data_IF_980907113998
#
_entry.id   IF_980907113998
#
_cell.length_a   1.000
_cell.length_b   1.000
_cell.length_c   1.000
_cell.angle_alpha   90.00
_cell.angle_beta   90.00
_cell.angle_gamma   90.00
#
_symmetry.space_group_name_H-M   'P 1'
#
loop_
_entity.id
_entity.type
_entity.pdbx_description
1 polymer ?
#
# COMPACT_ATOMS: atom_id res chain seq x y z
N UNK A 1 -11.07 -0.87 8.55
CA UNK A 1 -9.39 -0.39 9.29
C UNK A 1 -8.39 0.55 9.46
N UNK A 2 -7.61 0.62 10.11
CA UNK A 2 -6.94 1.91 10.58
C UNK A 2 -5.55 1.84 10.33
N UNK A 3 -5.06 2.87 10.68
CA UNK A 3 -3.97 3.59 11.17
C UNK A 3 -3.41 4.19 12.14
N UNK A 4 -3.58 3.96 13.73
CA UNK A 4 -3.46 4.80 14.64
C UNK A 4 -5.08 5.40 14.84
N UNK A 5 -5.88 6.24 15.86
CA UNK A 5 -6.32 6.70 16.19
C UNK A 5 -6.97 7.83 15.37
N UNK A 6 -6.32 8.54 14.20
CA UNK A 6 -6.23 9.84 13.61
C UNK A 6 -6.97 9.40 12.52
N UNK A 7 -6.69 7.62 12.01
CA UNK A 7 -6.76 7.42 10.63
C UNK A 7 -7.50 6.12 10.09
N UNK A 8 -9.15 5.93 9.61
CA UNK A 8 -9.56 5.09 9.24
C UNK A 8 -9.70 4.82 7.88
N UNK A 9 -9.75 3.70 6.87
CA UNK A 9 -9.53 3.04 5.31
C UNK A 9 -10.65 2.45 5.79
N UNK A 10 -11.58 2.66 4.71
CA UNK A 10 -12.92 2.16 4.33
C UNK A 10 -12.65 1.60 3.13
N UNK A 11 -13.50 0.31 2.50
CA UNK A 11 -13.42 -0.08 1.15
C UNK A 11 -14.04 0.13 0.38
N UNK A 12 -13.47 0.32 -0.91
CA UNK A 12 -14.59 0.72 -2.28
C UNK A 12 -13.15 0.17 -3.17
N UNK A 13 -13.83 -0.56 -4.23
CA UNK A 13 -13.58 -0.75 -5.49
C UNK A 13 -13.65 -0.40 -7.10
N UNK A 14 -14.87 0.87 -6.91
CA UNK A 14 -15.33 1.42 -7.59
C UNK A 14 -16.05 0.54 -8.96
N UNK A 15 -15.99 -0.79 -8.44
CA UNK A 15 -17.06 -1.60 -9.56
C UNK A 15 -17.97 -2.63 -8.78
N UNK A 16 -17.43 -3.30 -7.91
CA UNK A 16 -18.54 -4.25 -7.07
C UNK A 16 -18.98 -3.66 -5.62
N UNK A 17 -18.05 -3.01 -5.14
CA UNK A 17 -18.46 -1.70 -3.99
C UNK A 17 -18.06 -0.31 -4.43
N UNK A 18 -18.99 0.47 -5.04
CA UNK A 18 -18.63 1.88 -5.28
C UNK A 18 -18.80 2.92 -4.32
N UNK A 19 -19.45 2.50 -3.07
CA UNK A 19 -19.56 3.23 -1.83
C UNK A 19 -18.53 2.81 -0.80
N UNK A 20 -17.69 3.53 -0.39
CA UNK A 20 -16.71 2.90 1.07
C UNK A 20 -17.54 2.51 2.25
N UNK A 21 -17.33 1.09 2.19
CA UNK A 21 -18.06 0.69 3.25
C UNK A 21 -16.96 0.28 4.55
N UNK A 22 -17.46 -0.48 5.66
CA UNK A 22 -16.42 -0.41 6.79
C UNK A 22 -16.55 -1.82 7.23
N UNK A 23 -15.16 -2.29 7.19
CA UNK A 23 -15.06 -3.22 7.03
C UNK A 23 -13.72 -4.13 8.30
N UNK A 24 -13.68 -5.11 9.10
CA UNK A 24 -12.44 -5.55 9.74
C UNK A 24 -11.26 -5.05 9.04
N UNK A 25 -10.08 -4.97 10.24
CA UNK A 25 -8.39 -4.92 9.38
C UNK A 25 -8.17 -6.57 8.39
N UNK A 26 -8.55 -7.58 9.16
CA UNK A 26 -8.53 -8.94 7.92
C UNK A 26 -9.43 -8.54 6.88
N UNK A 27 -10.24 -8.33 6.87
CA UNK A 27 -10.81 -8.26 5.81
C UNK A 27 -10.70 -7.24 4.60
N UNK A 28 -10.33 -6.39 5.23
CA UNK A 28 -10.02 -4.97 4.16
C UNK A 28 -8.72 -5.26 3.60
N UNK A 29 -7.95 -6.47 4.15
CA UNK A 29 -6.11 -6.70 3.82
C UNK A 29 -6.80 -8.19 2.68
N UNK A 30 -7.73 -8.38 2.99
CA UNK A 30 -8.46 -10.15 1.83
C UNK A 30 -8.65 -9.10 0.65
N UNK A 31 -9.45 -8.43 1.24
CA UNK A 31 -10.37 -7.68 -0.42
C UNK A 31 -9.04 -6.56 -1.13
N UNK A 32 -8.52 -6.36 -0.27
CA UNK A 32 -6.93 -5.41 -1.26
C UNK A 32 -6.25 -6.41 -1.67
N UNK A 33 -5.83 -7.31 -1.11
CA UNK A 33 -4.96 -8.47 -1.88
C UNK A 33 -5.37 -8.80 -3.03
N UNK A 34 -6.73 -9.44 -3.25
CA UNK A 34 -7.85 -9.79 -4.32
C UNK A 34 -7.78 -9.11 -4.75
N UNK A 35 -7.51 -8.07 -5.22
CA UNK A 35 -8.25 -6.32 -5.96
C UNK A 35 -6.77 -6.53 -7.15
N UNK A 36 -5.75 -6.58 -5.89
CA UNK A 36 -4.44 -6.44 -6.87
C UNK A 36 -4.35 -7.60 -7.53
N UNK A 37 -4.01 -8.37 -7.19
CA UNK A 37 -4.46 -9.69 -7.54
C UNK A 37 -4.55 -9.36 -9.07
N UNK A 38 -6.48 -8.99 -9.03
CA UNK A 38 -6.95 -8.85 -10.45
C UNK A 38 -6.44 -7.66 -11.01
N UNK A 39 -5.98 -6.80 -10.78
CA UNK A 39 -5.57 -6.21 -11.62
C UNK A 39 -3.92 -6.34 -12.15
N UNK A 40 -3.27 -6.87 -11.32
CA UNK A 40 -1.87 -7.59 -12.10
C UNK A 40 -2.13 -9.28 -13.36
N UNK A 41 -3.46 -9.47 -12.95
CA UNK A 41 -4.07 -10.43 -14.20
C UNK A 41 -4.57 -9.89 -15.16
N UNK A 42 -4.95 -8.84 -15.07
CA UNK A 42 -5.35 -7.81 -16.50
C UNK A 42 -4.48 -8.13 -17.30
N UNK A 43 -4.65 -8.16 -18.17
CA UNK A 43 -3.59 -7.82 -19.43
C UNK A 43 -3.53 -6.51 -20.15
N UNK A 44 -4.64 -6.16 -20.12
CA UNK A 44 -5.19 -5.01 -20.85
C UNK A 44 -4.37 -3.66 -19.36
N UNK A 45 -4.04 -3.81 -18.26
CA UNK A 45 -3.60 -3.36 -17.76
C UNK A 45 -1.77 -3.64 -17.11
N UNK A 46 -1.76 -5.04 -17.43
CA UNK A 46 -0.14 -5.86 -17.26
C UNK A 46 -0.10 -6.34 -18.33
N UNK A 47 0.36 -5.64 -19.06
CA UNK A 47 0.31 -6.89 -20.78
C UNK A 47 1.31 -8.09 -20.73
N UNK A 48 1.53 -9.19 -20.85
CA UNK A 48 2.12 -10.62 -20.93
C UNK A 48 3.05 -10.32 -21.60
N UNK A 49 2.33 -10.13 -23.10
CA UNK A 49 3.25 -10.38 -24.45
C UNK A 49 4.23 -9.54 -24.90
N UNK A 50 5.17 -9.82 -24.93
CA UNK A 50 6.40 -8.52 -25.34
C UNK A 50 6.16 -8.11 -26.90
N UNK A 51 6.99 -6.95 -26.35
CA UNK A 51 6.48 -5.73 -26.83
C UNK A 51 4.86 -5.21 -27.14
N UNK A 52 4.03 -5.57 -26.51
CA UNK A 52 2.60 -4.84 -26.34
C UNK A 52 2.42 -3.87 -24.75
N UNK A 53 2.16 -2.31 -25.66
CA UNK A 53 2.15 -1.28 -24.44
C UNK A 53 1.67 -1.33 -23.20
N UNK A 54 1.45 -1.13 -22.48
CA UNK A 54 1.09 -0.04 -21.23
C UNK A 54 0.12 0.61 -21.66
N UNK A 55 -1.00 0.51 -20.49
CA UNK A 55 -2.37 1.68 -21.23
C UNK A 55 -1.60 2.92 -20.64
N UNK A 56 -2.22 4.27 -21.18
CA UNK A 56 -2.00 5.26 -21.08
C UNK A 56 -2.27 6.14 -19.41
N UNK A 57 -3.12 5.19 -18.59
CA UNK A 57 -3.56 5.09 -17.54
C UNK A 57 -2.76 4.38 -16.68
N UNK A 58 -1.59 3.82 -16.92
CA UNK A 58 -1.11 2.62 -16.56
C UNK A 58 -0.13 3.18 -14.97
N UNK A 59 0.10 4.31 -14.86
CA UNK A 59 1.02 4.86 -14.02
C UNK A 59 -0.08 5.22 -12.59
N UNK A 60 -1.29 5.77 -13.11
CA UNK A 60 -2.37 5.94 -12.17
C UNK A 60 -2.90 4.84 -11.57
N UNK A 61 -2.91 3.60 -12.61
CA UNK A 61 -3.13 2.19 -11.81
C UNK A 61 -2.07 1.66 -11.10
N UNK A 62 -0.82 1.86 -11.05
CA UNK A 62 0.02 1.73 -10.13
C UNK A 62 0.09 2.59 -9.11
N UNK A 63 -0.02 4.04 -8.68
CA UNK A 63 0.26 4.47 -8.05
C UNK A 63 -1.51 4.24 -6.87
N UNK A 64 -2.39 3.62 -7.53
CA UNK A 64 -3.58 3.28 -6.44
C UNK A 64 -2.95 2.10 -5.91
N UNK A 65 -2.73 1.02 -6.56
CA UNK A 65 -2.06 0.17 -5.80
C UNK A 65 -0.90 0.53 -4.50
N UNK A 66 0.27 1.23 -4.95
CA UNK A 66 1.11 1.46 -4.15
C UNK A 66 0.47 2.50 -2.80
N UNK A 67 -0.92 3.42 -3.14
CA UNK A 67 -1.44 3.75 -2.01
C UNK A 67 -1.89 2.67 -1.35
N UNK A 68 -2.69 1.57 -1.89
CA UNK A 68 -3.39 0.89 -1.02
C UNK A 68 -2.78 -0.06 0.01
N UNK A 69 -1.34 -0.60 -0.92
CA UNK A 69 -0.25 -1.60 0.11
C UNK A 69 0.23 -0.33 1.11
N UNK A 70 0.45 1.07 0.73
CA UNK A 70 1.23 1.75 1.96
C UNK A 70 -0.01 1.38 3.45
N UNK A 71 -1.16 1.54 3.42
CA UNK A 71 -2.19 1.84 4.10
C UNK A 71 -1.76 0.24 5.00
N UNK A 72 -1.93 -0.98 4.45
CA UNK A 72 -1.05 -2.22 5.45
C UNK A 72 -0.38 -2.02 5.78
N UNK A 73 0.75 -1.32 5.56
CA UNK A 73 2.22 -1.09 6.05
C UNK A 73 1.53 -0.45 7.44
N UNK A 74 1.23 0.60 7.21
CA UNK A 74 0.40 1.95 8.44
C UNK A 74 -0.18 1.01 9.34
N UNK A 75 -1.02 0.41 9.06
CA UNK A 75 -1.73 -0.91 10.10
C UNK A 75 -0.95 -1.84 11.08
N UNK A 76 -0.09 -2.49 10.49
CA UNK A 76 1.13 -3.12 10.90
C UNK A 76 1.86 -2.44 11.56
N UNK A 77 2.57 -1.31 11.25
CA UNK A 77 3.43 -0.68 12.60
C UNK A 77 2.44 0.16 13.75
N UNK A 78 1.08 0.48 13.46
CA UNK A 78 0.75 1.23 14.57
C UNK A 78 -0.46 -0.12 15.47
N UNK A 79 -0.57 -1.09 14.72
CA UNK A 79 -1.62 -2.44 15.55
C UNK A 79 -0.88 -3.05 15.90
N UNK A 80 0.32 -3.92 14.98
CA UNK A 80 0.89 -5.29 15.16
C UNK A 80 2.28 -4.74 14.81
N UNK A 81 3.18 -3.85 15.26
CA UNK A 81 4.36 -3.81 15.71
C UNK A 81 4.90 -4.74 16.82
N UNK A 82 4.51 -4.87 17.80
CA UNK A 82 4.73 -5.43 18.82
C UNK A 82 5.05 -7.19 19.02
N UNK A 83 4.13 -7.74 18.20
CA UNK A 83 3.23 -9.08 17.24
C UNK A 83 4.90 -9.07 16.87
N UNK A 84 5.08 -8.23 15.62
CA UNK A 84 6.27 -8.55 14.57
C UNK A 84 7.79 -8.20 15.38
N UNK A 85 7.87 -7.61 16.01
CA UNK A 85 8.94 -7.63 17.27
C UNK A 85 9.00 -9.12 17.88
N UNK A 86 7.98 -9.74 18.47
CA UNK A 86 8.04 -10.69 19.35
C UNK A 86 7.90 -12.33 18.11
N UNK A 87 7.94 -12.11 16.99
CA UNK A 87 8.18 -13.06 16.01
C UNK A 87 9.88 -12.80 15.59
N UNK A 88 10.23 -12.02 15.89
CA UNK A 88 12.21 -11.41 15.47
C UNK A 88 12.14 -11.29 13.88
N UNK A 89 11.00 -10.60 13.21
CA UNK A 89 10.50 -10.51 11.93
C UNK A 89 10.71 -8.62 11.36
N UNK A 90 11.26 -8.11 12.56
CA UNK A 90 10.98 -6.08 12.65
C UNK A 90 12.17 -5.93 11.31
N UNK A 91 13.21 -6.64 10.99
CA UNK A 91 14.42 -6.27 10.34
C UNK A 91 13.80 -6.33 9.19
N UNK A 92 13.05 -6.95 8.90
CA UNK A 92 12.39 -7.96 7.47
C UNK A 92 11.44 -6.83 7.39
N UNK A 93 10.69 -6.60 8.05
CA UNK A 93 9.47 -5.50 7.79
C UNK A 93 10.25 -4.01 7.87
N UNK A 94 10.80 -3.52 8.12
CA UNK A 94 11.70 -2.51 8.08
C UNK A 94 12.14 -2.62 6.80
N UNK A 95 13.12 -3.60 6.78
CA UNK A 95 13.81 -3.07 5.43
C UNK A 95 13.12 -3.29 3.96
N UNK A 96 11.94 -3.93 3.82
CA UNK A 96 10.79 -3.96 2.78
C UNK A 96 10.13 -2.46 2.91
N UNK A 97 9.88 -2.21 4.20
CA UNK A 97 9.14 -1.08 3.98
C UNK A 97 10.41 0.75 3.80
N UNK A 98 11.45 0.15 4.06
CA UNK A 98 12.61 1.19 3.29
C UNK A 98 12.70 0.99 1.82
N UNK A 99 13.18 0.14 1.20
CA UNK A 99 12.71 -0.20 0.02
C UNK A 99 11.26 0.30 -0.27
N UNK A 100 9.89 -0.30 -0.33
CA UNK A 100 8.86 0.41 -0.79
C UNK A 100 9.21 2.26 -0.58
N UNK A 101 9.29 2.98 0.66
CA UNK A 101 9.14 3.83 0.88
C UNK A 101 10.53 4.71 -0.74
N UNK A 102 11.69 4.57 -0.24
CA UNK A 102 12.65 4.86 -1.71
C UNK A 102 12.11 4.65 -3.16
N UNK A 103 11.34 3.54 -3.05
CA UNK A 103 10.89 3.39 -4.66
C UNK A 103 9.62 4.74 -5.01
N UNK A 104 8.54 4.61 -3.80
CA UNK A 104 7.31 5.29 -3.87
C UNK A 104 7.92 7.17 -4.10
N UNK A 105 8.82 7.70 -3.69
CA UNK A 105 9.74 8.86 -3.42
C UNK A 105 10.17 8.96 -4.60
N UNK A 106 10.97 7.80 -5.15
CA UNK A 106 11.88 8.18 -6.43
C UNK A 106 10.81 8.32 -7.62
N UNK A 107 10.24 7.40 -7.95
CA UNK A 107 8.69 8.06 -8.98
C UNK A 107 7.37 8.43 -8.70
N UNK A 108 7.62 9.22 -7.37
CA UNK A 108 6.33 9.96 -7.11
C UNK A 108 4.96 9.02 -7.06
N UNK A 109 4.77 8.13 -6.29
CA UNK A 109 3.99 7.17 -6.59
C UNK A 109 2.35 7.01 -5.52
N UNK A 110 2.58 7.96 -4.84
CA UNK A 110 2.22 8.04 -2.87
C UNK A 110 2.27 9.98 -2.80
N UNK A 111 1.18 10.60 -2.88
CA UNK A 111 1.73 11.71 -2.04
C UNK A 111 1.62 11.94 -0.68
N UNK A 112 2.34 12.82 -0.45
CA UNK A 112 3.15 12.93 0.78
C UNK A 112 2.49 13.16 2.13
N UNK A 113 0.98 14.06 1.23
CA UNK A 113 -0.46 13.69 2.78
C UNK A 113 -0.69 12.59 2.95
N UNK A 114 -0.79 11.65 2.07
CA UNK A 114 -1.27 10.02 1.91
C UNK A 114 -0.06 9.40 3.15
N UNK A 115 1.24 9.89 3.18
CA UNK A 115 1.96 8.97 4.03
C UNK A 115 1.95 9.74 5.25
N UNK A 116 1.27 10.65 5.79
CA UNK A 116 1.04 11.37 6.75
C UNK A 116 1.00 10.25 8.28
N UNK A 117 0.61 9.16 7.92
CA UNK A 117 0.22 8.13 9.19
C UNK A 117 1.55 7.63 9.59
N UNK A 118 2.67 7.76 8.80
CA UNK A 118 3.95 6.98 8.80
C UNK A 118 5.17 8.19 9.22
N UNK A 119 4.99 9.26 8.71
CA UNK A 119 5.24 10.44 8.75
C UNK A 119 7.21 10.84 9.11
N UNK A 120 6.83 10.09 10.47
CA UNK A 120 7.80 10.13 11.66
C UNK A 120 9.04 9.09 11.40
N UNK A 121 8.55 7.66 10.52
CA UNK A 121 9.36 7.12 10.16
C UNK A 121 9.90 6.81 8.87
N UNK A 122 9.39 7.60 7.87
CA UNK A 122 9.32 8.20 6.59
C UNK A 122 10.64 8.86 7.02
N UNK A 123 10.43 10.30 7.55
CA UNK A 123 11.75 11.14 7.47
C UNK A 123 12.92 10.73 8.22
N UNK A 124 13.09 9.11 9.31
CA UNK A 124 14.15 8.72 9.15
C UNK A 124 14.36 7.56 8.54
N UNK A 125 14.41 7.78 7.17
CA UNK A 125 14.22 7.02 5.97
C UNK A 125 15.01 7.88 4.94
N UNK A 126 14.52 8.19 4.78
CA UNK A 126 14.57 9.63 3.65
C UNK A 126 15.66 10.41 4.27
N UNK A 127 16.06 11.37 5.48
CA UNK A 127 16.84 12.04 5.58
C UNK A 127 18.23 10.93 6.29
N UNK A 128 19.41 10.76 5.22
CA UNK A 128 20.22 10.46 5.66
C UNK A 128 21.37 11.05 7.13
N UNK A 129 21.95 10.28 7.92
CA UNK A 129 22.59 10.99 9.43
C UNK A 129 23.71 12.43 8.41
#
# INVERSE_FOLDING_TARGET
MTAGPKYEYRWADGEKIKKPIEVSAPKYVELLMDWIEGQLDNESIFPQRLGAPFPPNFKDVVKTIFKRLFRVYAHIYHTHFQKIVSLKEEAHLNTCFKHFILFTCEFGLIERKELAPLQELIDSIIVPY
#
